data_IF_212982654575
#
_entry.id   IF_212982654575
#
_cell.length_a   1.000
_cell.length_b   1.000
_cell.length_c   1.000
_cell.angle_alpha   90.00
_cell.angle_beta   90.00
_cell.angle_gamma   90.00
#
_symmetry.space_group_name_H-M   'P 1'
#
loop_
_entity.id
_entity.type
_entity.pdbx_description
1 polymer ?
#
# COMPACT_ATOMS: atom_id res chain seq x y z
N UNK A 1 -21.18 -10.18 -32.05
CA UNK A 1 -20.22 -11.44 -32.43
C UNK A 1 -20.61 -12.42 -32.32
N UNK A 2 -21.49 -12.99 -31.21
CA UNK A 2 -22.39 -14.22 -31.06
C UNK A 2 -22.39 -15.29 -32.64
N UNK A 3 -23.12 -14.56 -33.58
CA UNK A 3 -23.37 -14.92 -35.50
C UNK A 3 -21.77 -15.45 -35.31
N UNK A 4 -20.44 -14.66 -35.31
CA UNK A 4 -19.38 -14.96 -35.81
C UNK A 4 -19.08 -16.15 -35.31
N UNK A 5 -18.50 -16.19 -33.57
CA UNK A 5 -18.19 -17.34 -32.58
C UNK A 5 -19.27 -18.89 -32.95
N UNK A 6 -20.42 -18.11 -33.67
CA UNK A 6 -21.29 -20.00 -34.27
C UNK A 6 -20.89 -20.07 -35.75
N UNK A 7 -19.96 -19.43 -36.43
CA UNK A 7 -19.66 -19.33 -37.84
C UNK A 7 -18.25 -20.39 -37.60
N UNK A 8 -17.21 -19.76 -36.47
CA UNK A 8 -16.04 -20.71 -36.24
C UNK A 8 -16.47 -21.70 -35.65
N UNK A 9 -17.46 -21.73 -34.79
CA UNK A 9 -17.81 -23.25 -33.91
C UNK A 9 -18.44 -24.23 -35.28
N UNK A 10 -18.62 -23.67 -36.39
CA UNK A 10 -18.97 -24.51 -37.57
C UNK A 10 -17.98 -25.00 -38.15
N UNK A 11 -17.07 -24.24 -38.30
CA UNK A 11 -15.64 -24.01 -39.34
C UNK A 11 -15.09 -25.58 -38.71
N UNK A 12 -14.95 -25.39 -37.12
CA UNK A 12 -14.19 -26.64 -36.18
C UNK A 12 -14.88 -27.46 -36.43
N UNK A 13 -16.08 -27.50 -36.94
CA UNK A 13 -16.89 -28.95 -36.78
C UNK A 13 -16.60 -29.70 -37.97
N UNK A 14 -16.40 -28.33 -38.98
CA UNK A 14 -16.25 -28.79 -40.35
C UNK A 14 -14.89 -29.71 -40.66
N UNK A 15 -13.98 -29.23 -39.85
CA UNK A 15 -12.65 -29.41 -39.38
C UNK A 15 -12.68 -30.89 -39.16
N UNK A 16 -12.88 -31.38 -38.09
CA UNK A 16 -12.96 -32.02 -36.92
C UNK A 16 -13.83 -33.35 -37.83
N UNK A 17 -15.08 -32.98 -38.56
CA UNK A 17 -15.73 -33.96 -39.12
C UNK A 17 -14.71 -34.45 -40.67
N UNK A 18 -14.05 -33.27 -41.36
CA UNK A 18 -12.96 -33.89 -41.82
C UNK A 18 -11.66 -34.82 -41.75
N UNK A 19 -11.20 -33.98 -40.62
CA UNK A 19 -10.53 -35.09 -39.76
C UNK A 19 -10.80 -36.64 -39.20
N UNK A 20 -11.87 -36.70 -38.92
CA UNK A 20 -12.56 -38.26 -38.52
C UNK A 20 -13.11 -38.81 -39.29
N UNK A 21 -13.96 -38.42 -40.57
CA UNK A 21 -14.44 -39.14 -41.27
C UNK A 21 -14.19 -39.40 -42.57
N UNK A 22 -13.21 -37.93 -43.12
CA UNK A 22 -12.77 -38.63 -44.50
C UNK A 22 -11.12 -39.06 -44.85
N UNK A 23 -10.70 -39.26 -43.28
CA UNK A 23 -9.49 -39.92 -43.31
C UNK A 23 -9.20 -41.68 -44.16
N UNK A 24 -10.11 -41.96 -43.74
CA UNK A 24 -10.21 -43.40 -43.95
C UNK A 24 -9.38 -43.73 -45.70
N UNK A 25 -10.45 -43.02 -46.68
CA UNK A 25 -10.53 -43.37 -47.86
C UNK A 25 -9.47 -42.55 -48.84
N UNK A 26 -9.56 -41.19 -48.29
CA UNK A 26 -8.74 -40.15 -48.86
C UNK A 26 -7.25 -40.13 -49.45
N UNK A 27 -6.68 -40.56 -50.55
CA UNK A 27 -5.38 -40.92 -51.45
C UNK A 27 -4.74 -39.99 -51.81
N UNK A 28 -5.60 -38.80 -51.96
CA UNK A 28 -4.42 -37.62 -52.59
C UNK A 28 -3.62 -36.34 -51.36
N UNK A 29 -2.77 -37.30 -51.18
CA UNK A 29 -1.71 -36.34 -50.57
C UNK A 29 -1.37 -34.70 -50.65
N UNK A 30 -1.64 -34.32 -51.78
CA UNK A 30 -1.36 -33.16 -52.38
C UNK A 30 -2.98 -31.70 -52.27
N UNK A 31 -3.94 -32.87 -52.40
CA UNK A 31 -5.16 -32.05 -51.72
C UNK A 31 -4.96 -31.56 -50.31
N UNK A 32 -5.17 -33.24 -49.02
CA UNK A 32 -4.46 -32.47 -47.66
C UNK A 32 -3.72 -32.07 -47.59
N UNK A 33 -2.49 -31.74 -48.24
CA UNK A 33 -1.25 -30.65 -48.11
C UNK A 33 -1.90 -29.67 -48.20
N UNK A 34 -2.45 -29.01 -49.34
CA UNK A 34 -3.02 -27.64 -49.51
C UNK A 34 -4.26 -27.19 -48.37
N UNK A 35 -5.23 -28.33 -48.40
CA UNK A 35 -6.00 -28.54 -47.37
C UNK A 35 -5.82 -27.90 -45.84
N UNK A 36 -4.90 -28.66 -45.28
CA UNK A 36 -3.92 -28.56 -44.56
C UNK A 36 -3.15 -27.12 -44.09
N UNK A 37 -2.63 -26.12 -45.17
CA UNK A 37 -2.44 -25.14 -45.23
C UNK A 37 -3.16 -23.90 -45.32
N UNK A 38 -4.68 -24.12 -45.99
CA UNK A 38 -5.59 -23.25 -45.58
C UNK A 38 -5.99 -23.32 -44.22
N UNK A 39 -6.13 -24.52 -43.90
CA UNK A 39 -6.63 -24.15 -42.15
C UNK A 39 -5.95 -23.72 -41.54
N UNK A 40 -4.63 -24.27 -41.62
CA UNK A 40 -3.30 -23.08 -40.54
C UNK A 40 -3.15 -21.76 -41.27
N UNK A 41 -3.65 -21.16 -42.30
CA UNK A 41 -3.46 -20.04 -42.29
C UNK A 41 -4.38 -19.44 -41.71
N UNK A 42 -6.05 -20.08 -42.21
CA UNK A 42 -7.41 -19.38 -41.48
C UNK A 42 -7.02 -19.15 -39.98
N UNK A 43 -6.30 -20.18 -39.35
CA UNK A 43 -6.07 -19.81 -37.89
C UNK A 43 -5.40 -18.90 -37.42
N UNK A 44 -4.44 -18.96 -38.43
CA UNK A 44 -3.10 -17.90 -37.94
C UNK A 44 -4.20 -16.13 -37.99
N UNK A 45 -4.82 -16.27 -39.27
CA UNK A 45 -5.82 -14.97 -38.74
C UNK A 45 -6.60 -14.63 -37.95
N UNK A 46 -7.28 -16.11 -37.13
CA UNK A 46 -8.13 -15.73 -36.45
C UNK A 46 -7.12 -15.08 -35.29
N UNK A 47 -6.50 -15.95 -34.98
CA UNK A 47 -5.56 -15.50 -33.57
C UNK A 47 -4.79 -14.32 -34.03
N UNK A 48 -4.46 -13.85 -34.98
CA UNK A 48 -4.35 -12.39 -35.29
C UNK A 48 -5.38 -11.43 -34.92
N UNK A 49 -6.78 -11.66 -35.43
CA UNK A 49 -7.59 -10.61 -35.05
C UNK A 49 -8.29 -10.68 -34.07
N UNK A 50 -8.31 -11.89 -32.93
CA UNK A 50 -8.52 -11.85 -31.89
C UNK A 50 -7.21 -11.06 -30.78
N UNK A 51 -6.19 -11.68 -31.59
CA UNK A 51 -5.21 -10.80 -30.34
C UNK A 51 -5.32 -9.62 -30.47
N UNK A 52 -5.81 -8.81 -31.97
CA UNK A 52 -5.83 -7.22 -31.91
C UNK A 52 -7.46 -6.94 -31.35
N UNK A 53 -8.44 -7.77 -31.08
CA UNK A 53 -9.36 -7.93 -30.65
C UNK A 53 -9.27 -7.50 -28.90
N UNK A 54 -8.33 -8.54 -27.95
CA UNK A 54 -8.23 -8.43 -26.73
C UNK A 54 -7.28 -7.00 -26.35
N UNK A 55 -6.86 -6.43 -27.32
CA UNK A 55 -5.91 -4.67 -27.20
C UNK A 55 -7.21 -4.02 -26.74
N UNK A 56 -8.39 -4.54 -27.10
CA UNK A 56 -9.70 -3.55 -27.21
C UNK A 56 -10.65 -4.02 -26.40
N UNK A 57 -10.40 -4.82 -25.33
CA UNK A 57 -11.49 -5.19 -24.48
C UNK A 57 -12.15 -3.93 -23.83
N UNK A 58 -11.90 -2.73 -23.22
CA UNK A 58 -11.91 -1.70 -22.66
C UNK A 58 -13.38 -0.87 -23.61
N UNK A 59 -12.87 -0.92 -24.81
CA UNK A 59 -13.84 -0.55 -25.81
C UNK A 59 -15.50 -1.20 -25.79
N UNK A 60 -14.90 -2.86 -26.47
CA UNK A 60 -15.74 -3.39 -26.71
C UNK A 60 -16.50 -3.93 -25.49
N UNK A 61 -16.26 -4.44 -24.59
CA UNK A 61 -16.66 -4.72 -23.09
C UNK A 61 -17.37 -5.77 -23.36
N UNK A 62 -17.22 -7.31 -23.87
CA UNK A 62 -18.05 -8.28 -24.00
C UNK A 62 -17.88 -8.77 -23.14
N UNK A 63 -18.64 -10.03 -22.94
CA UNK A 63 -19.43 -10.69 -21.68
C UNK A 63 -17.61 -11.73 -21.34
N UNK A 64 -17.71 -11.79 -20.09
CA UNK A 64 -16.27 -12.43 -19.73
C UNK A 64 -16.30 -13.86 -20.08
N UNK A 65 -17.32 -14.40 -19.96
CA UNK A 65 -17.42 -16.06 -20.79
C UNK A 65 -16.92 -15.99 -22.40
N UNK A 66 -16.83 -14.94 -22.86
CA UNK A 66 -16.79 -14.73 -24.38
C UNK A 66 -15.54 -14.62 -24.76
N UNK A 67 -14.66 -13.88 -23.57
CA UNK A 67 -13.13 -13.56 -23.73
C UNK A 67 -12.77 -14.89 -23.34
N UNK A 68 -12.72 -15.29 -22.48
CA UNK A 68 -12.44 -17.28 -22.00
C UNK A 68 -12.69 -18.02 -22.82
N UNK A 69 -13.49 -17.81 -23.95
CA UNK A 69 -13.78 -18.84 -25.04
C UNK A 69 -12.85 -18.85 -25.97
N UNK A 70 -12.65 -17.36 -26.22
CA UNK A 70 -11.23 -16.90 -27.18
C UNK A 70 -10.78 -17.51 -27.02
N UNK A 71 -9.87 -17.34 -25.50
CA UNK A 71 -8.49 -17.25 -24.83
C UNK A 71 -8.44 -19.02 -24.89
N UNK A 72 -8.98 -19.80 -24.31
CA UNK A 72 -8.90 -21.04 -24.50
C UNK A 72 -9.00 -21.62 -25.85
N UNK A 73 -9.99 -21.19 -26.87
CA UNK A 73 -9.67 -21.66 -28.18
C UNK A 73 -8.29 -21.28 -28.90
N UNK A 74 -7.88 -19.97 -28.84
CA UNK A 74 -7.15 -19.74 -29.79
C UNK A 74 -6.05 -18.75 -28.55
N UNK A 75 -5.32 -19.75 -28.17
CA UNK A 75 -4.44 -19.56 -26.84
C UNK A 75 -3.73 -18.11 -27.75
N UNK A 76 -2.87 -18.57 -28.92
CA UNK A 76 -1.75 -18.08 -29.54
C UNK A 76 -1.85 -16.09 -29.81
N UNK A 77 -3.55 -15.97 -29.55
CA UNK A 77 -3.99 -14.62 -29.74
C UNK A 77 -3.41 -13.87 -28.29
N UNK A 78 -3.47 -14.59 -26.86
CA UNK A 78 -2.42 -13.61 -26.29
C UNK A 78 -1.47 -13.23 -26.07
N UNK A 79 -0.83 -13.95 -27.39
CA UNK A 79 1.02 -13.17 -27.44
C UNK A 79 1.10 -12.87 -28.76
N UNK A 80 0.32 -11.65 -29.34
CA UNK A 80 -0.02 -11.11 -30.39
C UNK A 80 0.28 -9.67 -29.68
N UNK A 81 0.92 -9.37 -30.23
CA UNK A 81 1.05 -7.38 -29.92
C UNK A 81 0.88 -6.48 -30.45
N UNK A 82 0.56 -5.25 -29.35
CA UNK A 82 0.31 -4.09 -30.45
C UNK A 82 1.29 -3.46 -31.01
N UNK A 83 0.87 -2.17 -31.94
CA UNK A 83 1.93 -1.78 -31.98
C UNK A 83 2.87 -0.87 -31.02
N UNK A 84 2.74 -0.72 -29.74
CA UNK A 84 3.18 -0.63 -28.43
C UNK A 84 4.44 -1.80 -28.06
N UNK A 85 4.49 -2.85 -28.69
CA UNK A 85 4.47 -3.79 -27.91
C UNK A 85 4.15 -4.96 -27.25
N UNK A 86 2.60 -4.24 -26.43
CA UNK A 86 2.28 -4.89 -25.43
C UNK A 86 1.70 -6.40 -25.57
N UNK A 87 1.87 -6.84 -24.45
CA UNK A 87 0.26 -8.04 -24.53
C UNK A 87 -0.76 -7.51 -24.46
N UNK A 88 -1.71 -8.44 -24.63
CA UNK A 88 -3.55 -7.89 -24.26
C UNK A 88 -3.51 -7.60 -22.96
N UNK A 89 -3.08 -8.06 -22.38
CA UNK A 89 -2.65 -7.79 -20.57
C UNK A 89 -2.09 -6.80 -20.50
N UNK A 90 -1.48 -6.28 -20.71
CA UNK A 90 -0.98 -4.79 -20.23
C UNK A 90 -1.65 -3.75 -20.99
N UNK A 91 -2.39 -4.05 -22.50
CA UNK A 91 -2.92 -3.05 -23.05
C UNK A 91 -4.24 -2.84 -22.20
N UNK A 92 -4.80 -4.03 -21.34
CA UNK A 92 -6.36 -3.66 -20.38
C UNK A 92 -6.13 -2.91 -18.78
N UNK A 93 -5.13 -2.86 -18.87
CA UNK A 93 -4.58 -1.62 -17.36
C UNK A 93 -5.16 -0.07 -17.92
N UNK A 94 -5.23 0.22 -19.38
CA UNK A 94 -5.65 1.75 -19.78
C UNK A 94 -6.84 1.69 -19.51
N UNK A 95 -7.26 0.99 -19.21
CA UNK A 95 -9.30 1.26 -19.45
C UNK A 95 -9.62 0.40 -17.95
N UNK A 96 -10.93 1.45 -17.48
CA UNK A 96 -11.54 0.43 -16.37
C UNK A 96 -12.53 -0.59 -16.75
N UNK A 97 -12.78 -0.77 -18.17
CA UNK A 97 -13.62 -1.42 -18.04
C UNK A 97 -12.54 -3.34 -18.79
N UNK A 98 -11.31 -2.44 -19.06
CA UNK A 98 -10.40 -3.78 -19.75
C UNK A 98 -9.73 -4.19 -18.59
N UNK A 99 -9.33 -3.57 -17.04
CA UNK A 99 -8.25 -4.43 -15.97
C UNK A 99 -9.42 -5.32 -15.79
N UNK A 100 -10.72 -5.49 -14.97
CA UNK A 100 -11.84 -6.68 -15.09
C UNK A 100 -11.44 -8.06 -15.79
N UNK A 101 -10.81 -8.07 -16.69
CA UNK A 101 -10.13 -9.23 -17.37
C UNK A 101 -8.97 -9.46 -16.93
N UNK A 102 -7.86 -8.75 -16.32
CA UNK A 102 -6.68 -8.93 -16.03
C UNK A 102 -6.79 -10.37 -14.86
N UNK A 103 -7.55 -10.69 -14.44
CA UNK A 103 -7.48 -12.14 -13.57
C UNK A 103 -7.65 -13.25 -14.41
N UNK A 104 -8.45 -12.83 -15.74
CA UNK A 104 -8.74 -14.32 -16.33
C UNK A 104 -7.71 -14.47 -17.81
N UNK A 105 -6.72 -13.40 -18.12
CA UNK A 105 -6.24 -13.31 -19.25
C UNK A 105 -4.47 -13.76 -18.41
N UNK A 106 -4.36 -13.45 -17.03
CA UNK A 106 -3.25 -13.77 -16.14
C UNK A 106 -3.21 -15.49 -15.79
N UNK A 107 -4.74 -16.08 -15.69
CA UNK A 107 -4.81 -17.29 -15.47
C UNK A 107 -4.67 -18.24 -16.70
N UNK A 108 -5.32 -18.09 -17.77
CA UNK A 108 -5.00 -18.61 -18.54
C UNK A 108 -4.10 -18.55 -19.70
N UNK A 109 -3.48 -17.12 -19.61
CA UNK A 109 -1.88 -17.06 -19.85
C UNK A 109 -0.97 -17.83 -19.42
N UNK A 110 -1.05 -18.14 -18.09
CA UNK A 110 -0.40 -18.91 -17.49
C UNK A 110 -0.52 -20.20 -17.95
N UNK A 111 -1.60 -21.13 -17.72
CA UNK A 111 -1.62 -22.17 -19.12
C UNK A 111 -0.79 -22.47 -20.26
N UNK A 112 -1.14 -21.40 -21.09
CA UNK A 112 -0.28 -21.16 -22.48
C UNK A 112 1.07 -20.67 -22.83
N UNK A 113 1.76 -20.34 -21.35
CA UNK A 113 3.03 -19.98 -21.03
C UNK A 113 3.08 -18.38 -21.73
N UNK A 114 2.24 -17.19 -21.68
CA UNK A 114 2.07 -16.37 -22.10
C UNK A 114 2.95 -15.25 -21.67
N UNK A 115 4.35 -14.81 -22.02
CA UNK A 115 5.21 -13.78 -21.56
C UNK A 115 6.51 -14.71 -21.15
N UNK A 116 6.24 -16.01 -20.99
CA UNK A 116 7.46 -16.43 -20.70
C UNK A 116 7.30 -17.51 -19.29
N UNK A 117 8.22 -18.54 -19.12
CA UNK A 117 7.89 -19.62 -17.59
C UNK A 117 7.18 -18.46 -16.64
N UNK A 118 8.37 -17.83 -16.17
CA UNK A 118 8.73 -16.80 -15.12
C UNK A 118 7.42 -15.54 -14.98
N UNK A 119 6.19 -15.23 -16.44
CA UNK A 119 6.00 -13.98 -16.35
C UNK A 119 4.20 -14.14 -15.85
N UNK A 120 3.93 -15.50 -14.96
CA UNK A 120 2.80 -15.78 -14.45
C UNK A 120 1.54 -15.29 -15.34
N UNK A 121 1.83 -16.04 -16.94
CA UNK A 121 0.87 -15.33 -18.30
C UNK A 121 0.81 -14.06 -18.42
N UNK A 122 2.07 -13.22 -18.04
CA UNK A 122 2.20 -12.10 -18.19
C UNK A 122 2.28 -10.66 -17.32
N UNK A 123 1.57 -11.59 -16.02
CA UNK A 123 1.42 -10.36 -14.95
C UNK A 123 2.63 -9.44 -14.41
N UNK A 124 4.03 -10.35 -14.82
CA UNK A 124 5.50 -9.95 -14.62
C UNK A 124 5.75 -10.01 -15.68
N UNK A 125 5.01 -9.50 -17.18
CA UNK A 125 6.03 -8.96 -18.12
C UNK A 125 5.91 -7.30 -18.22
N UNK A 126 7.36 -6.34 -18.74
CA UNK A 126 7.19 -5.55 -18.53
C UNK A 126 6.93 -4.59 -19.58
N UNK A 127 6.07 -3.66 -18.97
CA UNK A 127 5.19 -2.52 -20.54
C UNK A 127 6.64 -2.41 -21.41
N UNK A 128 6.72 -2.57 -22.35
CA UNK A 128 7.60 -2.05 -22.98
C UNK A 128 7.42 -0.08 -23.66
N UNK A 129 6.44 0.10 -23.32
CA UNK A 129 5.44 1.78 -23.60
C UNK A 129 5.85 2.66 -22.62
N UNK A 130 6.38 2.03 -21.13
CA UNK A 130 6.78 3.08 -20.12
C UNK A 130 8.00 3.46 -20.23
N UNK A 131 8.26 4.61 -20.62
CA UNK A 131 9.99 4.88 -20.33
C UNK A 131 10.75 5.41 -19.62
N UNK A 132 10.12 5.79 -18.62
CA UNK A 132 10.27 6.10 -17.23
C UNK A 132 10.65 5.13 -15.63
N UNK A 133 10.82 3.71 -16.41
CA UNK A 133 11.33 2.76 -15.64
C UNK A 133 10.48 1.57 -16.16
N UNK A 134 11.03 0.21 -16.32
CA UNK A 134 10.43 -0.65 -16.99
C UNK A 134 9.50 -1.62 -15.61
N UNK A 135 8.03 -1.03 -15.46
CA UNK A 135 6.98 -1.69 -14.68
C UNK A 135 6.64 -2.56 -15.11
N UNK A 136 6.53 -3.75 -14.78
CA UNK A 136 5.69 -4.75 -15.36
C UNK A 136 4.17 -4.59 -15.27
N UNK A 137 3.45 -5.43 -15.48
CA UNK A 137 1.54 -5.56 -15.77
C UNK A 137 1.12 -5.50 -14.23
N UNK A 138 2.13 -6.24 -13.00
CA UNK A 138 1.76 -5.98 -11.92
C UNK A 138 1.90 -5.13 -11.24
N UNK A 139 2.56 -4.42 -11.73
CA UNK A 139 3.07 -2.77 -10.73
C UNK A 139 2.14 -2.10 -11.53
N UNK A 140 1.92 -1.73 -13.12
CA UNK A 140 1.05 -1.18 -13.68
C UNK A 140 -0.22 -1.09 -12.84
N UNK A 141 -1.00 -2.61 -12.46
CA UNK A 141 -2.07 -2.44 -11.81
C UNK A 141 -1.93 -1.63 -10.50
N UNK A 142 -1.25 -1.66 -9.67
CA UNK A 142 -1.14 -1.10 -8.05
C UNK A 142 -0.75 0.56 -8.57
N UNK A 143 -0.01 0.57 -9.96
CA UNK A 143 0.14 2.25 -10.44
C UNK A 143 -1.10 2.47 -10.63
N UNK A 144 -1.42 3.71 -10.55
CA UNK A 144 -2.90 4.69 -11.12
C UNK A 144 -2.65 6.05 -11.71
N UNK A 145 -3.12 6.54 -13.29
CA UNK A 145 -3.03 7.34 -13.58
C UNK A 145 -3.48 8.13 -13.61
N UNK A 146 -4.81 7.59 -13.77
CA UNK A 146 -6.26 8.59 -13.78
C UNK A 146 -7.25 7.36 -12.95
N UNK A 147 -7.45 7.64 -11.31
CA UNK A 147 -8.59 6.72 -11.08
C UNK A 147 -9.35 7.85 -10.54
N UNK A 148 -10.78 7.52 -11.13
CA UNK A 148 -12.19 7.83 -10.24
C UNK A 148 -12.10 6.57 -9.03
N UNK A 149 -12.84 7.11 -8.30
CA UNK A 149 -13.42 5.98 -7.07
C UNK A 149 -13.50 4.91 -7.59
N UNK A 150 -14.56 4.48 -8.87
CA UNK A 150 -15.00 3.29 -9.21
C UNK A 150 -13.91 2.60 -9.63
N UNK A 151 -12.87 3.45 -10.34
CA UNK A 151 -11.59 2.66 -11.04
C UNK A 151 -10.81 1.70 -10.12
N UNK A 152 -10.49 2.62 -8.96
CA UNK A 152 -10.08 2.47 -7.81
C UNK A 152 -10.34 1.45 -6.94
N UNK A 153 -11.86 1.45 -6.83
CA UNK A 153 -12.62 -0.34 -6.15
C UNK A 153 -12.60 -1.17 -7.29
N UNK A 154 -12.11 -0.65 -8.42
CA UNK A 154 -12.39 -2.02 -9.93
C UNK A 154 -10.97 -2.18 -9.72
N UNK A 155 -10.17 -1.69 -9.60
CA UNK A 155 -8.30 -2.59 -9.21
C UNK A 155 -8.73 -3.05 -8.35
N UNK A 156 -8.95 -2.86 -7.02
CA UNK A 156 -9.18 -3.54 -6.07
C UNK A 156 -9.60 -4.84 -5.87
N UNK A 157 -10.81 -4.75 -6.70
CA UNK A 157 -11.37 -6.72 -7.31
C UNK A 157 -10.47 -7.08 -7.73
N UNK A 158 -9.73 -7.11 -9.06
CA UNK A 158 -8.62 -7.19 -9.67
C UNK A 158 -7.63 -7.84 -8.77
N UNK A 159 -7.06 -6.71 -7.78
CA UNK A 159 -5.86 -7.59 -6.89
C UNK A 159 -6.58 -9.03 -6.07
N UNK A 160 -7.91 -8.83 -5.24
CA UNK A 160 -8.39 -10.13 -4.93
C UNK A 160 -8.60 -11.21 -5.77
N UNK A 161 -9.02 -10.75 -6.94
CA UNK A 161 -9.37 -11.89 -7.79
C UNK A 161 -7.89 -12.61 -7.59
N UNK A 162 -7.08 -11.50 -8.39
CA UNK A 162 -5.28 -12.79 -8.29
C UNK A 162 -5.20 -13.01 -6.92
N UNK A 163 -5.12 -12.67 -5.81
CA UNK A 163 -5.01 -13.32 -4.89
C UNK A 163 -5.77 -14.53 -4.64
N UNK A 164 -6.88 -14.54 -4.63
CA UNK A 164 -7.78 -15.68 -4.64
C UNK A 164 -6.92 -16.65 -5.85
N UNK A 165 -6.89 -16.83 -6.73
CA UNK A 165 -5.90 -17.19 -7.78
C UNK A 165 -5.14 -17.85 -7.78
N UNK A 166 -3.86 -17.86 -6.78
CA UNK A 166 -2.45 -17.34 -6.16
C UNK A 166 -1.62 -17.10 -7.38
N UNK A 167 -2.45 -15.68 -8.18
CA UNK A 167 -1.10 -15.51 -9.01
C UNK A 167 -0.91 -13.86 -8.04
N UNK A 168 -1.40 -13.65 -7.20
CA UNK A 168 -0.95 -12.63 -6.15
C UNK A 168 -0.40 -13.12 -5.09
N UNK A 169 0.80 -13.00 -4.90
CA UNK A 169 1.13 -13.70 -3.66
C UNK A 169 1.40 -12.50 -2.76
N UNK A 170 1.95 -12.38 -1.27
CA UNK A 170 2.45 -11.48 -0.35
C UNK A 170 3.68 -10.72 -0.40
N UNK A 171 4.40 -11.77 -0.92
CA UNK A 171 5.83 -11.92 -1.14
C UNK A 171 6.23 -10.65 -2.03
N UNK A 172 5.37 -10.70 -3.31
CA UNK A 172 4.87 -9.78 -4.47
C UNK A 172 4.88 -8.43 -4.13
N UNK A 173 4.45 -8.11 -2.97
CA UNK A 173 3.71 -6.82 -2.57
C UNK A 173 5.23 -6.32 -2.45
N UNK A 174 5.84 -6.79 -1.68
CA UNK A 174 7.20 -5.79 -1.18
C UNK A 174 8.43 -6.44 -2.30
N UNK A 175 8.30 -7.24 -3.00
CA UNK A 175 9.23 -7.80 -4.12
C UNK A 175 9.31 -6.48 -5.16
N UNK A 176 8.19 -6.04 -5.65
CA UNK A 176 7.84 -5.26 -6.75
C UNK A 176 7.20 -4.23 -6.06
N UNK A 177 7.54 -3.69 -4.97
CA UNK A 177 7.24 -2.42 -4.62
C UNK A 177 5.71 -1.61 -4.78
N UNK A 178 5.01 -2.84 -4.63
CA UNK A 178 3.90 -2.37 -5.03
C UNK A 178 2.82 -1.52 -3.94
N UNK A 179 3.08 -1.45 -2.67
CA UNK A 179 2.77 -0.30 -1.87
C UNK A 179 3.67 0.99 -2.24
N UNK A 180 4.34 0.99 -2.93
CA UNK A 180 4.82 2.55 -3.51
C UNK A 180 4.46 2.97 -4.44
N UNK A 181 4.28 1.77 -5.42
CA UNK A 181 3.72 2.11 -6.69
C UNK A 181 1.58 2.91 -6.63
N UNK A 182 0.76 2.38 -5.91
CA UNK A 182 -0.25 2.11 -5.34
C UNK A 182 -0.45 3.93 -4.22
N UNK A 183 0.57 4.64 -3.35
CA UNK A 183 0.78 5.34 -2.76
C UNK A 183 0.71 6.66 -3.91
N UNK A 184 0.06 6.89 -4.42
CA UNK A 184 -0.75 7.94 -5.56
C UNK A 184 -1.85 8.41 -4.25
N UNK A 185 -2.34 9.89 -5.11
CA UNK A 185 -3.46 10.21 -5.07
C UNK A 185 -4.57 9.93 -5.26
N UNK A 186 -4.76 9.56 -6.15
CA UNK A 186 -5.72 8.80 -6.79
C UNK A 186 -5.91 7.32 -6.76
N UNK A 187 -5.44 6.55 -5.49
CA UNK A 187 -5.19 5.19 -5.55
C UNK A 187 -5.36 4.75 -3.98
N UNK A 188 -6.33 5.46 -3.18
CA UNK A 188 -6.55 5.33 -1.60
C UNK A 188 -6.85 3.71 -1.15
N UNK A 189 -8.05 3.41 -1.98
CA UNK A 189 -8.24 1.97 -1.75
C UNK A 189 -6.78 0.88 -2.39
N UNK A 190 -6.49 0.97 -3.56
CA UNK A 190 -5.60 -0.16 -3.34
C UNK A 190 -4.51 0.00 -2.57
N UNK A 191 -3.98 1.55 -1.97
CA UNK A 191 -2.72 1.58 -1.23
C UNK A 191 -2.77 1.01 -0.46
N UNK A 192 -4.34 1.15 0.48
CA UNK A 192 -5.26 0.58 1.87
C UNK A 192 -4.97 -1.21 1.95
N UNK A 193 -5.42 -1.70 0.80
CA UNK A 193 -5.71 -2.93 0.43
C UNK A 193 -3.97 -3.81 0.51
N UNK A 194 -2.99 -3.11 -0.55
CA UNK A 194 -1.76 -3.92 -0.30
C UNK A 194 -0.95 -3.64 0.84
N UNK A 195 -1.24 -2.30 2.16
CA UNK A 195 -0.59 -2.74 3.22
C UNK A 195 -1.21 -3.49 4.16
N UNK A 196 -2.71 -3.79 3.62
CA UNK A 196 -3.05 -4.86 4.62
C UNK A 196 -2.45 -6.31 4.70
N UNK A 197 -2.00 -6.39 2.94
CA UNK A 197 -1.31 -7.65 2.75
C UNK A 197 0.35 -7.63 2.97
N UNK A 198 0.75 -6.73 3.24
CA UNK A 198 2.05 -6.31 4.23
C UNK A 198 2.10 -5.30 5.05
N UNK A 199 1.72 -5.41 6.36
CA UNK A 199 1.44 -4.69 7.21
C UNK A 199 2.95 -4.22 7.84
N UNK A 200 3.96 -4.80 7.86
CA UNK A 200 5.37 -4.31 7.93
C UNK A 200 5.84 -2.93 7.14
N UNK A 201 5.43 -3.07 5.67
CA UNK A 201 5.95 -2.58 4.54
C UNK A 201 6.58 -0.86 5.24
N UNK A 202 5.24 -0.29 5.94
CA UNK A 202 6.14 1.06 5.98
C UNK A 202 7.48 1.22 7.11
N UNK A 203 7.50 0.23 7.92
CA UNK A 203 8.20 0.20 9.12
C UNK A 203 9.36 0.49 8.16
N UNK A 204 9.45 -1.12 7.73
CA UNK A 204 10.87 -1.83 6.88
C UNK A 204 11.49 -0.94 5.71
N UNK A 205 10.63 0.10 5.38
CA UNK A 205 10.86 0.37 3.79
C UNK A 205 12.08 1.51 4.09
N UNK A 206 12.94 1.12 3.47
CA UNK A 206 14.10 2.08 3.17
C UNK A 206 14.88 2.13 1.80
N UNK A 207 14.85 3.58 1.39
CA UNK A 207 14.86 3.51 -0.29
C UNK A 207 15.82 5.05 -0.18
N UNK A 208 17.22 4.66 -0.98
CA UNK A 208 17.88 6.10 -0.85
C UNK A 208 18.31 6.55 0.63
N UNK A 209 18.32 5.92 1.76
CA UNK A 209 18.39 6.43 3.10
C UNK A 209 17.41 7.09 3.58
N UNK A 210 16.35 6.92 2.78
CA UNK A 210 14.73 7.45 3.35
C UNK A 210 13.47 6.33 4.06
N UNK A 211 13.18 6.73 4.88
CA UNK A 211 11.69 6.15 5.25
C UNK A 211 10.55 6.26 4.24
N UNK A 212 9.53 5.65 4.25
CA UNK A 212 8.52 5.69 3.23
C UNK A 212 7.84 7.04 3.31
N UNK A 213 7.68 7.90 4.66
CA UNK A 213 6.80 8.92 4.40
C UNK A 213 8.04 10.01 3.89
N UNK A 214 9.41 9.64 4.32
CA UNK A 214 10.48 10.73 3.81
C UNK A 214 10.33 10.48 2.71
N UNK A 215 10.63 9.48 1.95
CA UNK A 215 10.62 9.13 0.27
C UNK A 215 9.70 9.69 -0.28
N UNK A 216 7.89 9.33 0.11
CA UNK A 216 7.37 9.67 -0.20
C UNK A 216 7.08 11.59 -0.38
N UNK A 217 7.46 12.28 0.51
CA UNK A 217 7.16 13.43 0.41
C UNK A 217 8.18 14.26 -0.45
N UNK A 218 9.77 13.35 -0.39
CA UNK A 218 10.87 14.04 -1.20
C UNK A 218 10.47 14.01 -2.69
N UNK A 219 9.84 12.73 -3.32
CA UNK A 219 9.90 11.78 -4.46
C UNK A 219 8.54 13.33 -5.29
N UNK A 220 7.17 14.02 -4.06
CA UNK A 220 5.83 14.38 -4.87
C UNK A 220 6.26 15.51 -4.85
N UNK A 221 5.99 16.49 -6.06
CA UNK A 221 6.18 17.77 -5.86
C UNK A 221 4.32 18.33 -5.22
N UNK A 222 3.44 17.96 -5.26
CA UNK A 222 2.47 18.22 -4.98
C UNK A 222 2.03 17.27 -2.99
N UNK A 223 1.53 18.52 -2.30
CA UNK A 223 1.13 17.65 -1.07
C UNK A 223 0.03 16.46 -1.04
N UNK A 224 -1.12 16.47 -2.64
CA UNK A 224 -2.08 15.53 -2.46
C UNK A 224 -1.54 14.09 -2.26
N UNK A 225 -0.62 13.85 -2.97
CA UNK A 225 0.51 12.71 -2.48
C UNK A 225 0.28 12.11 -0.57
N UNK A 226 1.25 13.19 -0.21
CA UNK A 226 1.52 13.09 0.81
C UNK A 226 0.06 13.03 2.02
N UNK A 227 -0.90 13.75 1.43
CA UNK A 227 -2.48 13.73 2.12
C UNK A 227 -3.05 12.60 1.74
N UNK A 228 -2.84 11.60 0.83
CA UNK A 228 -3.50 10.57 0.09
C UNK A 228 -3.25 9.56 1.08
N UNK A 229 -1.96 9.58 1.17
CA UNK A 229 -1.39 8.58 1.94
C UNK A 229 -1.08 8.60 3.43
N UNK A 230 -1.17 9.76 4.32
CA UNK A 230 -1.14 10.06 5.59
C UNK A 230 -2.44 9.76 5.90
N UNK A 231 -3.89 9.91 5.25
CA UNK A 231 -5.16 9.86 5.09
C UNK A 231 -5.41 8.10 6.36
N UNK A 232 -4.19 6.71 4.40
CA UNK A 232 -4.29 5.74 4.90
C UNK A 232 -4.01 4.93 5.71
N UNK A 233 -2.33 5.57 5.77
CA UNK A 233 -1.49 5.33 7.31
C UNK A 233 -2.06 5.61 8.39
N UNK A 234 -2.89 6.88 8.83
CA UNK A 234 -3.28 7.51 10.32
C UNK A 234 -4.40 6.21 10.60
N UNK A 235 -5.69 6.41 9.40
CA UNK A 235 -6.44 5.07 9.72
C UNK A 235 -5.98 3.31 9.72
N UNK A 236 -4.60 2.83 9.36
CA UNK A 236 -4.23 1.51 9.38
C UNK A 236 -3.42 1.52 10.50
N UNK A 237 -2.73 2.97 10.83
CA UNK A 237 -1.24 2.47 11.87
C UNK A 237 -1.79 3.99 12.53
N UNK A 238 -3.01 4.00 13.34
CA UNK A 238 -3.03 5.13 14.18
C UNK A 238 -1.91 5.50 15.85
N UNK A 239 -1.03 4.10 16.13
CA UNK A 239 -0.54 4.05 17.00
C UNK A 239 0.56 4.66 16.68
N UNK A 240 0.82 4.53 15.55
CA UNK A 240 2.72 5.38 14.84
C UNK A 240 2.26 6.46 14.20
N UNK A 241 0.84 7.06 14.59
CA UNK A 241 0.26 8.55 13.95
C UNK A 241 0.74 8.17 12.02
N UNK A 242 0.58 6.95 11.57
CA UNK A 242 0.12 6.84 10.13
C UNK A 242 2.23 7.33 9.90
N UNK A 243 3.24 7.31 10.71
CA UNK A 243 4.19 7.44 10.14
C UNK A 243 4.51 9.07 10.26
N UNK A 244 3.37 9.97 10.39
CA UNK A 244 4.04 11.06 10.49
C UNK A 244 5.10 11.91 11.39
N UNK A 245 5.30 11.43 12.13
CA UNK A 245 6.36 11.34 13.41
C UNK A 245 7.68 10.37 13.22
N UNK A 246 7.77 9.16 12.35
CA UNK A 246 8.42 8.61 12.35
C UNK A 246 10.01 9.68 11.72
N UNK A 247 11.07 9.10 12.35
CA UNK A 247 12.88 9.35 11.96
C UNK A 247 12.72 9.28 11.06
N UNK A 248 13.95 9.88 9.86
CA UNK A 248 14.71 9.39 9.22
C UNK A 248 15.57 8.45 9.70
N UNK A 249 16.75 7.37 8.82
CA UNK A 249 17.69 6.88 8.99
C UNK A 249 18.83 7.72 9.76
N UNK A 250 18.74 8.48 9.93
CA UNK A 250 19.41 9.51 10.47
C UNK A 250 19.39 10.16 12.15
N UNK A 251 17.63 9.55 12.45
CA UNK A 251 17.17 10.06 13.96
C UNK A 251 17.06 11.40 13.98
N UNK A 252 17.61 12.53 13.39
CA UNK A 252 17.61 13.92 13.09
C UNK A 252 16.15 14.46 12.68
N UNK A 253 15.57 14.19 11.62
CA UNK A 253 14.41 14.66 11.34
C UNK A 253 13.14 13.59 11.21
N UNK A 254 12.18 14.43 11.55
CA UNK A 254 10.94 13.77 11.60
C UNK A 254 10.50 13.74 9.89
N UNK A 255 9.48 13.28 9.31
CA UNK A 255 8.77 13.12 8.06
C UNK A 255 7.71 14.49 7.89
N UNK A 256 7.22 15.03 9.02
CA UNK A 256 6.49 16.38 9.50
C UNK A 256 7.40 17.31 9.13
N UNK A 257 8.45 16.92 9.56
CA UNK A 257 9.44 18.21 9.20
C UNK A 257 9.72 18.77 7.62
N UNK A 258 10.24 17.34 7.38
CA UNK A 258 10.58 17.19 5.84
C UNK A 258 9.20 17.57 5.25
N UNK A 259 7.98 17.55 5.45
CA UNK A 259 6.24 18.06 4.95
C UNK A 259 6.46 19.52 5.17
N UNK A 260 7.27 20.02 6.14
CA UNK A 260 7.28 21.89 6.09
C UNK A 260 8.21 22.44 5.62
N UNK A 261 9.08 21.75 5.73
CA UNK A 261 10.48 21.98 4.43
C UNK A 261 9.99 22.25 3.30
N UNK A 262 9.18 21.26 2.86
CA UNK A 262 8.95 21.17 1.28
C UNK A 262 7.38 21.68 0.98
N UNK A 263 6.92 21.71 1.59
CA UNK A 263 5.02 21.72 1.15
C UNK A 263 4.88 23.24 1.70
N UNK A 264 5.70 24.18 2.65
CA UNK A 264 5.21 25.22 4.17
C UNK A 264 4.48 24.49 5.11
N UNK A 265 4.74 25.26 6.27
CA UNK A 265 4.41 24.85 7.35
C UNK A 265 2.81 25.15 7.28
N UNK A 266 2.44 25.55 7.42
CA UNK A 266 0.80 26.37 7.01
C UNK A 266 -0.23 25.41 5.99
N UNK A 267 0.50 24.81 4.78
CA UNK A 267 -0.51 23.96 4.12
C UNK A 267 -0.26 23.01 4.39
N UNK A 268 1.13 22.28 5.19
CA UNK A 268 0.82 20.97 5.58
C UNK A 268 0.42 20.93 6.87
N UNK A 269 0.06 21.94 7.98
CA UNK A 269 -0.52 22.03 8.88
C UNK A 269 -2.09 22.05 8.74
N UNK A 270 -2.29 22.39 7.31
CA UNK A 270 -3.89 22.53 7.06
C UNK A 270 -4.38 21.05 6.43
N UNK A 271 -3.00 20.24 5.93
CA UNK A 271 -3.80 19.17 5.88
C UNK A 271 -3.64 17.96 6.89
N UNK A 272 -3.00 18.53 8.10
CA UNK A 272 -2.92 17.62 9.18
C UNK A 272 -3.82 17.60 9.78
N UNK A 273 -4.45 19.32 10.19
CA UNK A 273 -5.80 19.57 10.66
C UNK A 273 -6.98 18.85 9.93
N UNK A 274 -7.53 18.72 8.88
CA UNK A 274 -8.33 17.66 8.14
C UNK A 274 -8.46 16.68 8.32
N UNK A 275 -7.12 15.63 9.03
CA UNK A 275 -6.87 14.31 8.71
C UNK A 275 -7.61 13.86 10.11
N UNK A 276 -6.92 15.00 10.97
CA UNK A 276 -7.04 14.70 12.75
C UNK A 276 -7.67 15.45 13.11
N UNK A 277 -9.12 14.70 13.94
CA UNK A 277 -10.25 15.28 14.85
C UNK A 277 -10.42 14.96 15.91
N UNK A 278 -10.51 15.76 16.97
CA UNK A 278 -10.75 15.40 18.66
C UNK A 278 -12.12 14.40 18.17
N UNK A 279 -12.87 14.19 17.36
CA UNK A 279 -13.71 13.22 17.70
C UNK A 279 -12.92 11.65 17.66
N UNK A 280 -11.54 11.68 17.12
CA UNK A 280 -11.00 10.34 16.83
C UNK A 280 -10.40 10.23 18.16
N UNK A 281 -10.08 10.95 18.97
CA UNK A 281 -9.22 10.95 20.52
C UNK A 281 -7.66 10.81 20.23
N UNK A 282 -7.16 11.23 18.80
CA UNK A 282 -6.04 10.66 18.73
C UNK A 282 -4.99 11.14 19.62
N UNK A 283 -4.46 10.74 19.98
CA UNK A 283 -3.03 11.14 20.84
C UNK A 283 -1.60 12.20 19.96
N UNK A 284 -1.64 13.07 19.32
CA UNK A 284 -0.87 13.49 18.26
C UNK A 284 0.21 14.17 19.13
N UNK A 285 -0.11 14.65 20.06
CA UNK A 285 0.88 15.65 20.84
C UNK A 285 2.02 14.54 21.39
N UNK A 286 1.27 13.45 21.68
CA UNK A 286 2.59 12.12 22.48
C UNK A 286 3.29 11.92 21.16
N UNK A 287 3.51 12.12 19.64
CA UNK A 287 4.45 11.69 19.19
C UNK A 287 5.09 13.49 18.93
N UNK A 288 4.04 14.01 18.99
CA UNK A 288 5.24 15.30 18.53
C UNK A 288 5.94 15.64 19.39
N UNK A 289 5.63 15.77 20.61
CA UNK A 289 6.59 16.39 21.56
C UNK A 289 7.80 15.10 22.00
N UNK A 290 7.69 13.84 21.80
CA UNK A 290 8.45 12.82 22.17
C UNK A 290 8.87 12.79 20.91
N UNK A 291 9.15 12.90 19.28
CA UNK A 291 9.73 12.65 18.23
C UNK A 291 10.30 13.83 17.38
N UNK A 292 9.63 15.13 17.55
CA UNK A 292 9.63 16.64 17.10
C UNK A 292 11.34 17.03 17.99
N UNK A 293 12.16 17.31 17.59
CA UNK A 293 13.38 18.34 18.34
C UNK A 293 13.18 19.29 18.32
N UNK A 294 12.63 20.56 17.45
CA UNK A 294 12.40 21.66 17.29
C UNK A 294 11.50 22.39 17.98
N UNK A 295 11.46 23.44 19.16
CA UNK A 295 10.45 23.96 20.05
C UNK A 295 9.45 24.94 19.20
N UNK A 296 9.90 25.38 18.52
CA UNK A 296 8.86 26.15 17.82
C UNK A 296 7.88 25.21 16.90
N UNK A 297 8.23 24.04 16.44
CA UNK A 297 7.40 22.99 15.91
C UNK A 297 6.25 22.02 16.54
N UNK A 298 6.90 22.01 18.20
CA UNK A 298 6.22 21.48 19.20
C UNK A 298 5.07 22.36 19.41
N UNK A 299 5.20 23.66 20.16
CA UNK A 299 4.47 24.95 20.12
C UNK A 299 3.19 25.43 19.10
N UNK A 300 3.84 24.29 17.82
CA UNK A 300 2.39 24.53 16.44
C UNK A 300 1.39 23.97 16.68
N UNK A 301 2.16 22.57 17.21
CA UNK A 301 1.63 21.50 17.43
C UNK A 301 0.35 21.75 18.23
N UNK A 302 1.05 22.15 19.72
CA UNK A 302 0.12 22.42 21.20
C UNK A 302 -1.05 23.15 20.78
N UNK A 303 -0.30 24.37 20.12
CA UNK A 303 -1.28 25.55 19.76
C UNK A 303 -2.73 24.45 18.88
N UNK A 304 -2.46 24.00 18.08
CA UNK A 304 -3.46 23.47 16.96
C UNK A 304 -4.10 22.52 17.49
N UNK A 305 -3.64 21.44 18.61
CA UNK A 305 -4.20 20.44 19.06
C UNK A 305 -4.59 20.55 20.46
N UNK A 306 -4.81 21.56 21.31
CA UNK A 306 -5.02 21.47 22.75
C UNK A 306 -5.60 20.69 23.50
N UNK A 307 -6.54 20.24 22.36
CA UNK A 307 -7.20 19.11 23.25
C UNK A 307 -6.80 17.74 23.28
N UNK A 308 -6.16 17.39 22.37
CA UNK A 308 -5.24 16.20 22.50
C UNK A 308 -4.12 16.13 23.80
N UNK A 309 -4.21 17.19 24.69
CA UNK A 309 -3.41 17.69 26.08
C UNK A 309 -3.80 16.44 27.00
N UNK A 310 -4.70 16.12 27.46
CA UNK A 310 -5.52 15.35 28.43
C UNK A 310 -5.84 13.67 27.39
N UNK A 311 -5.57 13.41 26.25
CA UNK A 311 -5.66 12.35 25.70
C UNK A 311 -4.59 11.03 26.54
N UNK A 312 -5.15 9.98 26.22
CA UNK A 312 -3.95 8.78 26.64
C UNK A 312 -3.13 8.02 25.16
N UNK A 313 -2.24 7.89 25.30
CA UNK A 313 -1.50 6.98 24.03
C UNK A 313 -2.11 5.52 24.02
N UNK A 314 -1.29 4.55 23.07
CA UNK A 314 -1.96 3.11 22.60
C UNK A 314 -1.77 2.41 24.26
N UNK A 315 -0.49 3.03 24.97
CA UNK A 315 -0.37 2.29 26.49
C UNK A 315 -1.01 2.87 27.71
N UNK A 316 -2.20 3.29 27.24
CA UNK A 316 -2.61 4.58 28.57
C UNK A 316 -1.55 5.48 28.94
N UNK A 317 -0.99 6.35 28.66
CA UNK A 317 -0.11 6.87 29.18
C UNK A 317 -0.66 8.12 29.09
N UNK A 318 -0.25 9.17 30.12
CA UNK A 318 -0.96 10.75 29.55
C UNK A 318 0.43 11.17 29.10
N UNK A 319 0.27 12.59 28.49
CA UNK A 319 1.41 13.34 27.67
C UNK A 319 2.60 13.28 28.48
N UNK A 320 2.68 13.21 29.61
CA UNK A 320 3.67 13.47 30.49
C UNK A 320 4.65 12.25 31.12
N UNK A 321 3.49 11.31 30.93
CA UNK A 321 4.17 10.07 30.88
C UNK A 321 4.90 9.39 29.63
N UNK A 322 4.14 9.45 28.68
CA UNK A 322 4.67 9.96 27.07
C UNK A 322 6.23 10.42 27.21
N UNK A 323 6.44 11.95 27.77
CA UNK A 323 7.51 12.86 27.15
C UNK A 323 8.84 11.92 28.14
N UNK A 324 8.32 11.12 29.61
CA UNK A 324 9.28 10.76 30.84
C UNK A 324 9.82 9.34 29.78
N UNK A 325 8.95 8.74 29.36
CA UNK A 325 8.71 7.42 28.91
C UNK A 325 10.50 7.25 27.08
N UNK A 326 10.30 8.79 26.77
CA UNK A 326 10.73 9.24 25.65
C UNK A 326 12.06 9.13 26.00
N UNK A 327 12.49 9.53 27.63
CA UNK A 327 14.30 9.34 28.02
C UNK A 327 14.58 10.52 28.25
N UNK A 328 15.59 11.01 28.96
CA UNK A 328 16.17 12.41 29.90
C UNK A 328 16.27 13.16 29.05
N UNK A 329 16.91 12.76 27.20
CA UNK A 329 16.99 14.07 26.41
C UNK A 329 15.39 14.96 25.88
N UNK A 330 14.57 14.06 25.63
CA UNK A 330 13.12 14.42 25.62
C UNK A 330 12.75 15.37 26.91
N UNK A 331 13.18 15.07 27.77
CA UNK A 331 12.82 15.49 29.31
C UNK A 331 13.40 16.94 29.47
N UNK A 332 14.43 16.87 29.03
CA UNK A 332 15.27 18.35 29.22
C UNK A 332 14.83 18.98 28.25
N UNK A 333 14.31 18.87 27.36
CA UNK A 333 13.99 19.79 25.83
C UNK A 333 12.06 20.01 26.56
N UNK A 334 12.19 19.49 27.62
CA UNK A 334 10.50 20.10 28.21
C UNK A 334 10.66 20.04 29.75
N UNK A 335 11.63 20.78 30.30
CA UNK A 335 11.68 20.87 31.69
C UNK A 335 10.41 22.33 31.77
N UNK A 336 9.57 22.72 31.30
CA UNK A 336 8.67 23.20 31.67
C UNK A 336 7.72 22.27 32.13
N UNK A 337 7.26 21.29 31.32
CA UNK A 337 6.08 20.37 31.41
C UNK A 337 6.65 19.52 32.50
N UNK A 338 7.36 19.57 32.98
CA UNK A 338 8.05 19.17 34.47
C UNK A 338 7.79 19.88 35.34
N UNK A 339 8.28 21.45 34.93
CA UNK A 339 7.75 22.17 36.97
C UNK A 339 6.16 22.26 36.76
N UNK A 340 5.74 21.82 35.47
CA UNK A 340 3.73 22.44 35.57
C UNK A 340 3.09 20.94 36.13
N UNK A 341 3.82 19.79 36.63
CA UNK A 341 3.61 18.43 36.42
C UNK A 341 2.43 18.52 38.33
N UNK A 342 1.10 18.20 38.24
CA UNK A 342 0.46 18.38 39.58
C UNK A 342 0.99 17.07 40.70
N UNK A 343 0.41 16.80 41.66
CA UNK A 343 0.76 16.08 42.68
C UNK A 343 -0.02 14.73 42.17
N UNK A 344 -1.31 14.78 41.61
CA UNK A 344 -1.69 13.69 41.33
C UNK A 344 -0.84 13.14 39.92
N UNK A 345 -0.04 14.22 39.05
CA UNK A 345 0.47 13.26 37.81
C UNK A 345 1.56 12.82 38.66
N UNK A 346 2.30 13.33 39.67
CA UNK A 346 3.50 12.81 40.18
C UNK A 346 2.97 11.57 40.69
N UNK A 347 1.91 11.60 41.33
CA UNK A 347 1.48 10.28 41.57
C UNK A 347 0.84 9.11 40.99
N UNK A 348 1.26 9.68 39.50
CA UNK A 348 0.45 8.19 38.36
C UNK A 348 1.78 7.46 38.50
N UNK A 349 1.41 5.78 38.15
CA UNK A 349 2.71 5.46 37.88
C UNK A 349 2.17 5.37 36.19
N UNK A 350 2.95 4.86 35.59
CA UNK A 350 3.34 4.27 34.09
C UNK A 350 2.56 3.17 33.84
N UNK A 351 1.54 2.77 32.67
CA UNK A 351 0.76 1.65 33.34
C UNK A 351 1.67 0.38 32.59
N UNK A 352 3.17 0.71 31.99
CA UNK A 352 3.74 -0.24 31.14
C UNK A 352 5.13 -0.85 31.85
N UNK A 353 5.84 0.56 32.49
CA UNK A 353 7.01 0.19 33.13
C UNK A 353 6.97 0.13 34.89
N UNK A 354 5.14 0.44 35.55
CA UNK A 354 4.97 0.67 36.60
C UNK A 354 5.71 1.54 37.44
N UNK A 355 6.99 2.35 36.73
CA UNK A 355 8.18 3.45 37.26
C UNK A 355 6.84 4.67 37.31
N UNK A 356 7.13 5.66 39.15
CA UNK A 356 6.49 6.80 38.95
C UNK A 356 7.33 7.78 38.34
N UNK A 357 6.93 8.82 38.16
CA UNK A 357 7.60 9.72 37.49
C UNK A 357 9.28 10.07 37.80
N UNK A 358 9.30 10.04 39.46
CA UNK A 358 10.55 10.48 39.89
C UNK A 358 11.60 9.06 39.27
N UNK A 359 10.79 7.77 39.57
CA UNK A 359 11.58 6.60 39.12
C UNK A 359 11.73 6.72 37.81
N UNK A 360 10.99 6.83 36.94
CA UNK A 360 11.19 7.16 35.25
C UNK A 360 12.43 7.50 34.96
N UNK A 361 12.37 9.20 35.40
CA UNK A 361 13.40 10.55 34.97
C UNK A 361 14.92 9.53 35.48
N UNK A 362 14.84 9.22 36.59
CA UNK A 362 16.46 8.56 37.03
C UNK A 362 16.63 6.98 36.77
N UNK A 363 15.59 6.67 35.92
CA UNK A 363 15.98 5.43 35.30
C UNK A 363 16.97 5.88 33.49
N UNK A 364 17.83 4.73 32.86
CA UNK A 364 18.46 5.42 31.97
C UNK A 364 19.90 5.51 32.11
N UNK A 365 20.22 5.34 30.91
CA UNK A 365 21.65 5.65 31.34
C UNK A 365 22.10 7.17 31.30
N UNK A 366 21.48 7.81 31.13
CA UNK A 366 21.71 9.10 31.08
C UNK A 366 20.18 9.85 32.36
N UNK A 367 20.39 9.48 33.21
CA UNK A 367 19.09 9.69 34.36
C UNK A 367 19.27 11.03 34.80
N UNK A 368 18.41 11.92 35.66
CA UNK A 368 18.69 13.12 35.70
C UNK A 368 18.09 12.76 37.11
N UNK A 369 19.38 12.67 38.22
CA UNK A 369 19.06 12.51 39.88
C UNK A 369 18.35 13.60 40.23
N UNK A 370 18.83 15.11 39.96
CA UNK A 370 18.22 16.28 40.41
C UNK A 370 17.12 16.57 39.83
N UNK A 371 16.12 16.74 38.95
CA UNK A 371 14.97 16.42 38.68
C UNK A 371 14.17 14.74 39.53
N UNK A 372 14.84 13.97 39.35
CA UNK A 372 13.87 13.12 40.11
C UNK A 372 13.70 13.29 41.77
N UNK A 373 15.30 13.78 42.64
CA UNK A 373 14.86 14.20 43.63
C UNK A 373 14.39 15.32 43.99
N UNK A 374 13.63 16.48 43.24
CA UNK A 374 12.86 17.23 42.95
C UNK A 374 11.14 17.16 42.64
N UNK A 375 11.09 16.20 42.34
CA UNK A 375 9.65 15.37 41.90
C UNK A 375 9.39 14.54 43.25
N UNK A 376 10.47 13.68 43.65
CA UNK A 376 10.08 13.36 45.46
C UNK A 376 10.02 14.48 46.23
N UNK A 377 10.68 15.73 46.28
CA UNK A 377 10.73 16.40 47.37
C UNK A 377 9.37 17.17 47.34
N UNK A 378 8.81 17.37 45.83
CA UNK A 378 7.13 17.81 45.54
C UNK A 378 6.68 16.98 46.59
N UNK A 379 6.68 15.77 46.31
CA UNK A 379 5.51 14.72 46.94
C UNK A 379 5.79 13.38 47.51
N UNK A 380 6.70 13.46 48.75
CA UNK A 380 6.82 12.71 49.34
C UNK A 380 6.13 11.25 50.11
N UNK A 381 5.12 11.88 49.97
CA UNK A 381 3.80 11.09 50.00
C UNK A 381 4.00 9.52 48.99
N UNK A 382 4.52 9.62 48.31
CA UNK A 382 4.31 8.37 46.93
C UNK A 382 4.92 7.56 47.59
N UNK A 383 5.80 7.48 48.60
CA UNK A 383 6.56 6.27 49.25
C UNK A 383 5.93 5.75 49.66
N UNK A 384 5.04 6.59 50.55
CA UNK A 384 4.03 5.45 51.55
C UNK A 384 3.14 5.02 51.12
N UNK A 385 2.71 5.16 49.92
CA UNK A 385 1.21 4.78 49.34
C UNK A 385 1.65 3.61 48.52
N UNK A 386 2.83 3.46 47.78
CA UNK A 386 3.04 2.38 47.47
C UNK A 386 3.75 1.49 48.30
N UNK A 387 3.88 1.47 49.62
CA UNK A 387 3.65 0.67 50.85
C UNK A 387 2.69 -0.26 51.00
N UNK A 388 1.21 0.84 51.09
CA UNK A 388 0.18 0.34 51.17
C UNK A 388 -0.11 -0.42 50.05
N UNK A 389 -0.06 0.09 49.07
CA UNK A 389 -0.78 -1.04 47.99
C UNK A 389 0.11 -2.45 47.61
N UNK A 390 1.46 -2.28 48.15
CA UNK A 390 2.19 -3.69 47.80
C UNK A 390 1.61 -4.67 49.73
N UNK A 391 0.69 -3.92 50.63
CA UNK A 391 0.31 -4.71 51.25
C UNK A 391 -1.23 -5.27 51.31
N UNK A 392 -1.47 -4.43 50.68
CA UNK A 392 -2.94 -5.21 49.96
C UNK A 392 -3.06 -6.05 48.88
N UNK A 393 -1.71 -6.07 48.45
CA UNK A 393 -1.85 -7.14 47.15
C UNK A 393 -1.57 -8.16 47.44
N UNK A 394 -1.09 -8.51 48.66
CA UNK A 394 -0.57 -9.47 49.79
C UNK A 394 -1.05 -10.12 50.95
N UNK A 395 -2.97 -9.54 51.06
CA UNK A 395 -3.97 -9.83 51.50
C UNK A 395 -4.87 -10.30 50.82
#
# INVERSE_FOLDING_TARGET
MTSLIQQILKLEMVLKCIREDIIGDWKDETCWKDLMKTVQSTEKQLVDAFGKSLHRLGEFKPKESTVETVVKKFPGSMKIKNEKNQLPIQSCIWSTYGAKYIPLLAREGMRHNVGGEESRGGLLTVDPSYDHGRMNTLQLVANGYTATKEFDEGIVKVLESLKKDGLLKNEDVTEYDLIWYSAWKGCPMRFKYLLQLDPEYISSFVKNGKTFMHHLIHHWRDQCHFKAALKVTLELYPEQAGYLFQKNLDGKQAAVEKAFEKYGEKETMTVINKMISSAQQFPILHHALTSIHVPATQDLFMKRFPWAYNLRDHNNRSLIQAILAAGPKVVNEHATVFASMSDEQICEMDPVTTLYPFAAVASGEDGDLEKSFYLLRRQPGVLDRNKKRKRDDNN
#
